data_IF_873042477324
#
_entry.id   IF_873042477324
#
_cell.length_a   1.000
_cell.length_b   1.000
_cell.length_c   1.000
_cell.angle_alpha   90.00
_cell.angle_beta   90.00
_cell.angle_gamma   90.00
#
_symmetry.space_group_name_H-M   'P 1'
#
loop_
_entity.id
_entity.type
_entity.pdbx_description
1 polymer ?
#
# COMPACT_ATOMS: atom_id res chain seq x y z
N UNK A 1 -7.17 6.54 28.53
CA UNK A 1 -5.76 7.70 28.14
C UNK A 1 -5.85 8.23 26.72
N UNK A 2 -6.11 9.62 26.20
CA UNK A 2 -6.81 10.17 24.91
C UNK A 2 -5.56 11.33 24.30
N UNK A 3 -4.55 10.73 25.41
CA UNK A 3 -3.26 11.84 24.69
C UNK A 3 -2.18 10.54 24.03
N UNK A 4 -2.21 9.37 24.17
CA UNK A 4 -1.21 8.46 23.21
C UNK A 4 -0.84 8.93 21.89
N UNK A 5 0.10 8.77 21.92
CA UNK A 5 0.82 8.74 20.11
C UNK A 5 0.10 7.55 19.55
N UNK A 6 -1.06 7.44 18.40
CA UNK A 6 -1.43 6.37 18.00
C UNK A 6 -1.96 6.45 16.75
N UNK A 7 -1.99 5.24 16.37
CA UNK A 7 -2.85 5.38 14.54
C UNK A 7 -4.35 5.34 14.77
N UNK A 8 -4.93 5.74 13.96
CA UNK A 8 -6.38 6.04 13.56
C UNK A 8 -6.90 5.64 12.58
N UNK A 9 -8.03 4.95 11.70
CA UNK A 9 -8.50 4.04 11.31
C UNK A 9 -8.49 5.63 10.10
N UNK A 10 -8.73 4.71 8.74
CA UNK A 10 -8.95 5.69 7.70
C UNK A 10 -9.47 4.80 6.15
N UNK A 11 -9.70 5.68 5.65
CA UNK A 11 -9.94 4.71 4.17
C UNK A 11 -8.82 3.39 4.27
N UNK A 12 -8.93 2.14 3.00
CA UNK A 12 -8.88 1.38 3.54
C UNK A 12 -7.30 1.65 2.70
N UNK A 13 -6.28 0.60 2.85
CA UNK A 13 -5.06 1.22 2.48
C UNK A 13 -4.39 0.35 1.37
N UNK A 14 -5.24 0.41 0.00
CA UNK A 14 -5.26 -0.34 -1.13
C UNK A 14 -3.78 0.41 -1.83
N UNK A 15 -2.62 -0.76 -2.02
CA UNK A 15 -1.35 -0.78 -2.44
C UNK A 15 -1.50 -1.67 -3.78
N UNK A 16 -1.33 -1.55 -4.67
CA UNK A 16 -1.04 -2.18 -6.15
C UNK A 16 0.04 -2.95 -5.71
N UNK A 17 0.31 -4.85 -5.88
CA UNK A 17 1.60 -5.24 -5.86
C UNK A 17 2.45 -4.81 -7.18
N UNK A 18 3.69 -4.38 -6.60
CA UNK A 18 4.94 -3.89 -7.53
C UNK A 18 5.04 -2.07 -8.03
N UNK A 19 3.70 -1.26 -7.83
CA UNK A 19 3.55 -0.19 -8.00
C UNK A 19 4.18 0.38 -7.27
N UNK A 20 4.82 1.49 -7.31
CA UNK A 20 5.72 2.71 -6.61
C UNK A 20 4.61 3.93 -6.12
N UNK A 21 3.98 3.58 -4.90
CA UNK A 21 3.25 4.35 -3.81
C UNK A 21 3.51 5.01 -3.09
N UNK A 22 3.14 6.01 -2.09
CA UNK A 22 3.49 6.66 -1.01
C UNK A 22 1.93 5.52 -0.34
N UNK A 23 2.00 5.55 1.07
CA UNK A 23 1.06 5.03 2.20
C UNK A 23 0.98 6.29 3.45
N UNK A 24 -0.42 6.92 3.06
CA UNK A 24 -0.58 8.32 4.04
C UNK A 24 -1.27 7.58 5.31
N UNK A 25 -0.96 7.84 6.20
CA UNK A 25 -1.63 7.32 7.61
C UNK A 25 -2.25 8.57 8.36
N UNK A 26 -3.49 8.13 9.20
CA UNK A 26 -3.86 8.95 9.68
C UNK A 26 -2.99 8.52 11.53
N UNK A 27 -2.95 9.74 12.13
CA UNK A 27 -2.86 9.23 13.77
C UNK A 27 -3.32 10.56 14.59
N UNK A 28 -3.11 10.22 15.55
CA UNK A 28 -2.98 11.35 16.84
C UNK A 28 -1.61 11.40 17.73
N UNK A 29 -1.64 12.95 18.55
CA UNK A 29 -0.60 13.07 19.10
C UNK A 29 0.76 12.20 18.53
N UNK A 30 1.36 12.57 17.16
CA UNK A 30 2.66 12.27 16.76
C UNK A 30 3.91 12.64 17.30
N UNK A 31 4.93 12.68 18.33
CA UNK A 31 5.25 13.16 18.69
C UNK A 31 6.64 14.03 17.51
N UNK A 32 6.63 15.38 17.98
CA UNK A 32 8.03 16.10 16.95
C UNK A 32 9.21 15.70 17.32
N UNK A 33 10.38 15.13 16.46
CA UNK A 33 11.47 14.23 16.56
C UNK A 33 12.53 15.49 17.11
N UNK A 34 12.99 15.55 18.39
CA UNK A 34 14.11 16.81 19.12
C UNK A 34 15.44 16.10 18.29
N UNK A 35 16.17 17.70 18.74
CA UNK A 35 17.82 17.06 17.81
C UNK A 35 18.29 15.87 18.61
N UNK A 36 18.94 15.47 17.62
CA UNK A 36 20.03 13.89 17.71
C UNK A 36 18.84 12.74 17.48
N UNK A 37 17.39 13.24 17.42
CA UNK A 37 16.46 11.91 17.38
C UNK A 37 16.01 11.96 15.62
N UNK A 38 15.76 10.08 15.36
CA UNK A 38 15.79 10.10 14.02
C UNK A 38 14.54 10.47 13.63
N UNK A 39 13.98 10.36 12.15
CA UNK A 39 12.17 10.64 11.84
C UNK A 39 11.92 9.33 12.10
N UNK A 40 10.65 9.08 11.12
CA UNK A 40 9.72 7.88 11.11
C UNK A 40 10.19 7.15 9.82
N UNK A 41 9.78 5.71 10.36
CA UNK A 41 10.36 4.95 9.57
C UNK A 41 8.78 3.74 9.48
N UNK A 42 8.51 3.54 8.24
CA UNK A 42 7.20 2.32 8.29
C UNK A 42 8.13 0.66 7.87
N UNK A 43 7.50 0.04 8.76
CA UNK A 43 8.14 -1.79 8.26
C UNK A 43 7.03 -2.12 8.16
N UNK A 44 6.92 -2.50 7.07
CA UNK A 44 5.94 -3.38 6.53
C UNK A 44 6.24 -4.92 6.76
N UNK A 45 5.47 -5.97 6.99
CA UNK A 45 6.06 -7.40 7.21
C UNK A 45 5.14 -7.94 6.29
N UNK A 46 5.80 -8.48 5.18
CA UNK A 46 5.46 -9.33 3.54
C UNK A 46 5.96 -10.80 4.12
N UNK A 47 5.19 -11.60 4.45
CA UNK A 47 5.70 -12.98 3.94
C UNK A 47 6.75 -13.69 4.64
N UNK A 48 6.86 -12.60 5.67
CA UNK A 48 7.95 -13.22 7.15
C UNK A 48 9.45 -12.31 6.95
N UNK A 49 9.40 -11.32 5.76
CA UNK A 49 10.23 -10.04 5.15
C UNK A 49 10.24 -9.05 5.63
N UNK A 50 10.84 -8.01 6.19
CA UNK A 50 10.83 -7.01 6.55
C UNK A 50 10.97 -5.45 5.77
N UNK A 51 9.89 -5.18 4.99
CA UNK A 51 10.37 -4.01 4.40
C UNK A 51 10.28 -2.53 5.00
N UNK A 52 11.77 -1.88 5.41
CA UNK A 52 11.62 -0.99 6.02
C UNK A 52 11.85 0.90 4.81
N UNK A 53 11.12 1.58 5.36
CA UNK A 53 10.80 2.81 4.26
C UNK A 53 10.66 3.82 5.14
N UNK A 54 11.56 4.64 4.70
CA UNK A 54 11.67 6.03 5.70
C UNK A 54 10.40 7.06 5.31
N UNK A 55 9.82 7.80 6.48
CA UNK A 55 7.89 8.58 6.31
C UNK A 55 8.56 9.61 7.03
N UNK A 56 7.81 10.48 6.53
CA UNK A 56 7.30 11.83 6.85
C UNK A 56 6.47 12.14 7.59
N UNK A 57 6.70 12.62 8.91
CA UNK A 57 5.46 13.23 9.64
C UNK A 57 5.02 14.55 9.38
N UNK A 58 3.90 15.13 8.61
CA UNK A 58 3.57 16.29 8.16
C UNK A 58 3.11 16.83 9.68
N UNK A 59 2.63 16.58 10.30
CA UNK A 59 1.81 17.15 11.83
C UNK A 59 1.75 15.88 12.98
N UNK A 60 0.82 16.22 14.11
CA UNK A 60 0.82 15.47 15.53
C UNK A 60 -0.66 14.57 14.82
N UNK A 61 -1.24 14.59 13.40
CA UNK A 61 -1.39 13.97 12.86
C UNK A 61 -1.93 12.78 11.76
N UNK A 62 -0.68 13.11 11.53
CA UNK A 62 -0.34 12.83 10.00
C UNK A 62 1.36 12.43 9.73
N UNK A 63 1.14 11.07 9.04
CA UNK A 63 2.47 10.56 8.63
C UNK A 63 2.05 9.92 7.19
N UNK A 64 3.41 9.93 6.68
CA UNK A 64 3.09 9.21 5.35
C UNK A 64 5.06 8.73 4.60
N UNK A 65 4.44 7.36 5.16
CA UNK A 65 5.90 6.83 4.10
C UNK A 65 6.11 7.04 2.42
N UNK A 66 7.32 6.72 2.24
CA UNK A 66 8.06 7.14 1.04
C UNK A 66 7.25 6.30 0.08
N UNK A 67 7.79 6.85 -1.31
CA UNK A 67 7.34 6.16 -2.14
C UNK A 67 7.99 4.34 -2.12
N UNK A 68 6.98 3.45 -2.16
CA UNK A 68 8.21 2.16 -2.33
C UNK A 68 6.93 1.21 -3.16
N UNK A 69 7.76 0.28 -3.53
CA UNK A 69 7.03 -0.87 -4.22
C UNK A 69 6.92 -2.30 -3.94
N UNK A 70 5.76 -2.71 -3.27
CA UNK A 70 5.99 -4.35 -2.48
C UNK A 70 5.18 -5.01 -3.36
N UNK A 71 5.88 -6.35 -2.94
CA UNK A 71 5.83 -7.72 -4.03
C UNK A 71 5.71 -8.69 -2.37
N UNK A 72 4.56 -9.63 -3.12
CA UNK A 72 4.12 -10.81 -1.90
C UNK A 72 4.20 -12.08 -3.16
N UNK A 73 4.83 -13.13 -3.03
CA UNK A 73 5.00 -14.25 -4.08
C UNK A 73 3.73 -14.97 -4.20
N UNK A 74 3.36 -15.75 -5.12
CA UNK A 74 2.37 -16.59 -5.57
C UNK A 74 1.36 -15.63 -6.57
N UNK A 75 0.35 -16.25 -7.00
CA UNK A 75 -0.19 -15.46 -8.28
C UNK A 75 -2.00 -16.20 -7.59
N UNK A 76 -2.08 -17.10 -6.64
CA UNK A 76 -3.35 -17.29 -5.89
C UNK A 76 -3.91 -16.89 -4.47
N UNK A 77 -3.29 -15.73 -4.52
CA UNK A 77 -4.12 -14.60 -3.49
C UNK A 77 -4.12 -13.57 -4.35
N UNK A 78 -5.29 -12.76 -4.10
CA UNK A 78 -5.51 -11.31 -4.96
C UNK A 78 -5.62 -10.44 -3.82
N UNK A 79 -5.65 -10.47 -2.74
CA UNK A 79 -5.38 -9.45 -2.01
C UNK A 79 -4.72 -10.11 -0.96
N UNK A 80 -3.71 -9.42 0.24
CA UNK A 80 -3.34 -9.72 0.59
C UNK A 80 -3.06 -8.48 2.08
N UNK A 81 -3.75 -8.94 3.01
CA UNK A 81 -3.64 -8.02 4.23
C UNK A 81 -2.18 -7.76 4.85
N UNK A 82 -1.49 -7.26 5.07
CA UNK A 82 -0.02 -7.08 5.52
C UNK A 82 -0.04 -6.19 7.41
N UNK A 83 0.63 -6.52 7.94
CA UNK A 83 0.87 -6.05 9.45
C UNK A 83 1.58 -5.42 8.85
N UNK A 84 1.91 -3.67 9.74
CA UNK A 84 2.83 -2.71 9.52
C UNK A 84 2.64 -2.37 10.93
N UNK A 85 3.93 -1.65 11.30
CA UNK A 85 4.99 -0.77 12.16
C UNK A 85 5.35 0.57 12.08
N UNK A 86 4.95 2.03 12.54
CA UNK A 86 5.46 3.28 12.24
C UNK A 86 6.44 3.13 13.50
N UNK A 87 7.48 3.25 12.89
CA UNK A 87 8.69 3.36 14.44
C UNK A 87 9.38 5.09 13.80
N UNK A 88 9.82 5.05 15.03
CA UNK A 88 10.59 6.48 15.20
C UNK A 88 11.83 6.26 16.22
N UNK A 89 12.67 7.69 15.41
CA UNK A 89 14.30 7.43 16.56
C UNK A 89 15.04 5.96 16.63
N UNK A 90 14.14 4.87 15.59
CA UNK A 90 14.71 3.71 15.54
C UNK A 90 13.94 2.34 16.13
N UNK A 91 13.69 2.66 17.40
CA UNK A 91 12.97 1.85 18.25
C UNK A 91 11.44 2.22 18.94
N UNK A 92 11.12 3.44 19.21
CA UNK A 92 9.69 3.64 19.16
C UNK A 92 8.52 3.65 18.07
N UNK A 93 7.91 2.12 18.64
CA UNK A 93 7.12 2.23 17.65
C UNK A 93 5.31 2.88 18.16
N UNK A 94 4.91 3.37 17.11
CA UNK A 94 3.48 4.13 17.69
C UNK A 94 2.56 3.04 17.69
N UNK A 95 1.55 3.06 18.67
CA UNK A 95 0.32 2.50 19.02
C UNK A 95 -0.59 2.25 17.64
N UNK A 96 -0.90 0.91 17.62
CA UNK A 96 -2.21 0.61 16.37
C UNK A 96 -3.18 -0.25 16.65
N UNK A 97 -3.96 0.16 18.00
CA UNK A 97 -5.01 0.05 19.15
C UNK A 97 -6.27 -0.92 17.83
N UNK A 98 -6.28 -0.33 16.59
CA UNK A 98 -7.27 -1.15 15.68
C UNK A 98 -6.51 -1.78 14.77
N UNK A 99 -5.68 -2.07 15.04
CA UNK A 99 -5.32 -3.28 13.88
C UNK A 99 -5.12 -2.79 12.61
N UNK A 100 -4.84 -1.73 12.14
CA UNK A 100 -5.20 -1.11 10.84
C UNK A 100 -4.45 -2.07 9.88
N UNK A 101 -4.37 -2.36 8.71
CA UNK A 101 -3.60 -3.16 7.82
C UNK A 101 -3.32 -2.39 6.24
N UNK A 102 -2.21 -3.00 5.84
CA UNK A 102 -2.05 -2.52 4.12
C UNK A 102 -2.23 -3.96 3.84
N UNK A 103 -3.48 -3.62 2.68
CA UNK A 103 -4.25 -4.42 1.66
C UNK A 103 -2.97 -4.57 0.46
N UNK A 104 -2.25 -5.89 0.24
CA UNK A 104 -1.50 -5.35 -1.31
C UNK A 104 -2.37 -6.33 -1.75
N UNK A 105 -2.48 -6.22 -3.43
CA UNK A 105 -3.42 -6.50 -4.12
C UNK A 105 -2.55 -6.88 -5.58
N UNK A 106 -3.15 -7.72 -5.96
CA UNK A 106 -2.76 -8.08 -7.68
C UNK A 106 -3.85 -8.04 -8.31
N UNK A 107 -3.92 -7.54 -9.82
CA UNK A 107 -4.97 -7.46 -10.59
C UNK A 107 -4.87 -9.02 -11.22
N UNK A 108 -4.22 -9.85 -11.60
CA UNK A 108 -3.90 -10.63 -12.61
C UNK A 108 -4.03 -11.90 -11.51
N UNK A 109 -3.94 -12.30 -10.26
CA UNK A 109 -3.95 -13.31 -9.56
C UNK A 109 -5.67 -13.67 -9.63
N UNK A 110 -5.55 -14.98 -10.10
CA UNK A 110 -7.37 -15.29 -9.67
C UNK A 110 -8.32 -14.77 -10.67
N UNK A 111 -7.36 -14.54 -11.59
CA UNK A 111 -8.37 -13.47 -12.99
C UNK A 111 -7.67 -13.48 -14.50
N UNK A 112 -7.61 -15.08 -14.97
CA UNK A 112 -7.66 -15.66 -15.64
C UNK A 112 -8.39 -15.21 -17.13
N UNK A 113 -9.20 -14.73 -17.09
CA UNK A 113 -10.33 -14.02 -17.92
C UNK A 113 -10.85 -12.35 -17.79
N UNK A 114 -11.71 -12.19 -19.24
CA UNK A 114 -12.45 -11.01 -18.82
C UNK A 114 -13.70 -10.72 -17.85
N UNK A 115 -14.45 -11.91 -18.05
CA UNK A 115 -15.43 -11.94 -16.97
C UNK A 115 -15.17 -12.40 -15.38
N UNK A 116 -13.88 -12.98 -15.42
CA UNK A 116 -13.12 -12.98 -13.81
C UNK A 116 -12.89 -11.55 -13.30
N UNK A 117 -12.05 -10.95 -14.52
CA UNK A 117 -11.33 -9.47 -14.00
C UNK A 117 -12.68 -8.39 -13.60
N UNK A 118 -13.93 -8.26 -14.72
CA UNK A 118 -14.43 -7.78 -14.71
C UNK A 118 -15.74 -7.68 -13.24
N UNK A 119 -15.78 -8.55 -12.89
CA UNK A 119 -16.24 -9.34 -11.47
C UNK A 119 -15.44 -8.76 -10.02
N UNK A 120 -14.00 -8.37 -10.65
CA UNK A 120 -13.22 -7.94 -9.72
C UNK A 120 -13.83 -6.99 -9.09
N UNK A 121 -13.91 -6.34 -7.49
CA UNK A 121 -14.06 -5.45 -6.50
C UNK A 121 -13.72 -4.17 -7.58
N UNK A 122 -14.36 -3.10 -7.82
CA UNK A 122 -14.01 -1.70 -8.40
C UNK A 122 -13.01 -1.33 -7.53
N UNK A 123 -12.64 -1.18 -6.55
CA UNK A 123 -12.00 -0.69 -5.14
C UNK A 123 -10.22 -0.91 -5.98
N UNK A 124 -10.48 -1.95 -6.61
CA UNK A 124 -8.53 -1.98 -7.10
C UNK A 124 -8.68 -1.52 -8.18
N UNK A 125 -9.02 -1.41 -8.86
CA UNK A 125 -9.31 0.15 -10.37
C UNK A 125 -9.22 -1.11 -11.44
N UNK A 126 -8.97 -2.85 -11.46
CA UNK A 126 -8.42 -3.61 -12.18
C UNK A 126 -9.03 -3.43 -14.14
N UNK A 127 -8.60 -3.69 -14.42
CA UNK A 127 -9.17 -3.88 -16.21
C UNK A 127 -8.80 -5.00 -16.68
N UNK A 128 -9.67 -5.39 -18.04
CA UNK A 128 -9.26 -6.35 -18.82
C UNK A 128 -8.75 -5.62 -19.92
N UNK A 129 -7.66 -6.13 -20.65
CA UNK A 129 -6.66 -5.16 -21.18
C UNK A 129 -6.84 -6.30 -22.38
N UNK A 130 -8.00 -5.97 -23.78
CA UNK A 130 -8.18 -6.83 -24.26
C UNK A 130 -7.01 -7.04 -25.65
N UNK A 131 -5.92 -6.51 -25.83
CA UNK A 131 -4.86 -6.35 -26.56
C UNK A 131 -3.70 -6.98 -26.08
N UNK A 132 -3.69 -7.75 -24.89
CA UNK A 132 -2.58 -8.19 -24.19
C UNK A 132 -3.26 -9.53 -23.81
N UNK A 133 -4.48 -9.68 -23.12
CA UNK A 133 -5.14 -11.03 -22.63
C UNK A 133 -5.25 -10.85 -21.62
N UNK A 134 -5.16 -10.15 -20.75
CA UNK A 134 -4.60 -10.10 -19.35
C UNK A 134 -5.60 -9.02 -18.30
N UNK A 135 -5.50 -9.37 -17.34
CA UNK A 135 -6.25 -8.97 -16.08
C UNK A 135 -5.22 -7.48 -15.60
N UNK A 136 -5.07 -6.38 -15.42
CA UNK A 136 -3.92 -5.44 -15.21
C UNK A 136 -5.07 -4.43 -14.76
N UNK A 137 -4.07 -3.21 -13.81
CA UNK A 137 -4.39 -2.10 -13.96
C UNK A 137 -4.88 -1.07 -14.85
N UNK A 138 -5.56 -0.21 -14.80
CA UNK A 138 -6.15 0.20 -16.11
C UNK A 138 -5.31 1.26 -17.08
N UNK A 139 -3.88 1.46 -16.23
CA UNK A 139 -3.10 2.66 -16.56
C UNK A 139 -1.87 2.02 -17.34
N UNK A 140 -1.90 0.69 -16.93
CA UNK A 140 -0.70 -0.14 -17.63
C UNK A 140 -1.07 -0.91 -18.83
N UNK A 141 -2.76 -1.06 -19.35
CA UNK A 141 -3.57 -1.35 -20.36
C UNK A 141 -2.70 0.00 -21.21
N UNK A 142 -1.85 -0.42 -22.46
CA UNK A 142 -1.15 0.45 -23.35
C UNK A 142 -2.74 1.08 -24.14
N UNK A 143 -3.16 2.25 -24.54
CA UNK A 143 -3.88 2.70 -25.49
C UNK A 143 -3.40 2.41 -26.89
N UNK A 144 -4.45 1.24 -27.31
CA UNK A 144 -4.59 0.49 -28.85
C UNK A 144 -4.52 1.96 -30.02
N UNK A 145 -3.23 2.57 -30.29
CA UNK A 145 -2.91 3.40 -31.01
C UNK A 145 -3.72 2.93 -32.59
N UNK A 146 -4.90 3.65 -33.00
CA UNK A 146 -5.47 2.95 -34.15
C UNK A 146 -4.27 3.16 -35.58
N UNK A 147 -3.33 3.94 -35.46
CA UNK A 147 -2.66 3.78 -36.46
C UNK A 147 -0.92 3.30 -36.28
N UNK A 148 -0.80 2.39 -35.25
CA UNK A 148 0.77 1.78 -35.45
C UNK A 148 0.09 0.22 -35.78
N UNK A 149 -0.76 -0.53 -36.39
CA UNK A 149 -1.13 -1.42 -37.26
C UNK A 149 -1.13 -1.09 -38.45
N UNK A 150 -0.05 -0.87 -39.18
CA UNK A 150 0.30 -0.89 -40.72
C UNK A 150 1.52 -1.98 -41.08
#
# INVERSE_FOLDING_TARGET
>A
SEDCPQLVPSEEILIPAGEVKPITLKAKNLPQPQSGQRGYECVLHIQGVSHRVTALRFNSSSVQCQNSSYLYEGMRISELPVDFSVVWNGNFIIDNPENIQVHLYKCAAQRDSCGMCLKADRKFQCGWCSGEGRCTLRHHCPLINPYTTR
#
